data_IF_162381231795
#
_entry.id   IF_162381231795
#
_cell.length_a   1.000
_cell.length_b   1.000
_cell.length_c   1.000
_cell.angle_alpha   90.00
_cell.angle_beta   90.00
_cell.angle_gamma   90.00
#
_symmetry.space_group_name_H-M   'P 1'
#
loop_
_entity.id
_entity.type
_entity.pdbx_description
1 polymer ?
#
# COMPACT_ATOMS: atom_id res chain seq x y z
N UNK A 1 -0.36 -9.34 -2.02
CA UNK A 1 1.48 -9.71 -2.68
C UNK A 1 2.23 -8.85 -2.02
N UNK A 2 3.21 -8.91 -2.63
CA UNK A 2 4.63 -7.91 -2.43
C UNK A 2 4.43 -7.16 -3.47
N UNK A 3 4.76 -5.91 -2.77
CA UNK A 3 4.90 -4.99 -3.53
C UNK A 3 6.16 -3.92 -3.18
N UNK A 4 7.09 -3.86 -4.44
CA UNK A 4 8.27 -3.09 -4.15
C UNK A 4 8.18 -1.43 -4.76
N UNK A 5 8.03 -0.55 -3.86
CA UNK A 5 7.63 0.95 -3.93
C UNK A 5 6.87 0.88 -4.91
N UNK A 6 5.51 0.24 -4.75
CA UNK A 6 4.34 0.46 -5.87
C UNK A 6 3.90 2.14 -6.56
N UNK A 7 4.19 3.05 -6.13
CA UNK A 7 3.43 4.55 -5.62
C UNK A 7 4.42 5.29 -6.72
N UNK A 8 6.01 4.71 -7.09
CA UNK A 8 6.82 5.70 -7.73
C UNK A 8 6.46 5.65 -8.94
N UNK A 9 6.23 6.93 -9.73
CA UNK A 9 6.08 7.68 -11.27
C UNK A 9 4.44 7.94 -10.99
N UNK A 10 3.92 7.89 -10.26
CA UNK A 10 2.61 7.54 -10.31
C UNK A 10 2.02 9.17 -9.66
N UNK A 11 0.85 9.89 -10.85
CA UNK A 11 0.43 11.14 -10.46
C UNK A 11 -0.83 10.54 -9.29
N UNK A 12 -1.22 11.67 -8.81
CA UNK A 12 -2.37 12.02 -7.93
C UNK A 12 -3.66 10.45 -7.97
N UNK A 13 -3.78 10.79 -9.46
CA UNK A 13 -4.91 9.74 -9.57
C UNK A 13 -4.31 8.72 -9.73
N UNK A 14 -3.18 8.28 -10.10
CA UNK A 14 -2.33 6.99 -10.52
C UNK A 14 -2.08 6.07 -8.73
N UNK A 15 -1.53 7.49 -7.50
CA UNK A 15 -1.87 7.12 -6.34
C UNK A 15 -3.39 6.34 -5.95
N UNK A 16 -4.47 7.11 -6.26
CA UNK A 16 -5.69 6.89 -5.64
C UNK A 16 -5.97 5.28 -5.97
N UNK A 17 -5.78 5.25 -7.25
CA UNK A 17 -5.90 3.52 -7.93
C UNK A 17 -5.65 2.66 -7.08
N UNK A 18 -4.22 2.89 -7.30
CA UNK A 18 -3.66 1.52 -6.58
C UNK A 18 -4.11 1.72 -5.39
N UNK A 19 -3.77 2.33 -4.13
CA UNK A 19 -4.54 2.73 -2.59
C UNK A 19 -5.84 2.14 -3.11
N UNK A 20 -6.81 2.04 -3.76
CA UNK A 20 -8.44 1.69 -3.91
C UNK A 20 -7.64 0.01 -3.86
N UNK A 21 -7.16 -0.32 -4.93
CA UNK A 21 -7.09 -2.03 -5.42
C UNK A 21 -6.34 -2.52 -4.35
N UNK A 22 -5.30 -1.77 -3.19
CA UNK A 22 -4.62 -2.56 -2.39
C UNK A 22 -5.58 -2.70 -1.31
N UNK A 23 -6.71 -1.60 -0.91
CA UNK A 23 -8.00 -1.65 -0.23
C UNK A 23 -8.59 -3.04 -0.40
N UNK A 24 -9.58 -3.25 -1.65
CA UNK A 24 -10.07 -4.22 -2.07
C UNK A 24 -9.51 -5.28 -1.80
N UNK A 25 -8.17 -5.81 -1.77
CA UNK A 25 -7.56 -6.94 -2.07
C UNK A 25 -7.27 -7.24 -0.29
N UNK A 26 -7.67 -6.72 0.74
CA UNK A 26 -7.24 -6.50 2.22
C UNK A 26 -8.19 -6.94 2.53
N UNK A 27 -9.75 -6.16 2.03
CA UNK A 27 -10.86 -6.49 2.97
C UNK A 27 -11.48 -7.54 2.15
N UNK A 28 -10.92 -8.03 1.23
CA UNK A 28 -11.65 -9.44 0.45
C UNK A 28 -10.78 -10.51 1.17
N UNK A 29 -9.98 -10.40 2.20
CA UNK A 29 -9.44 -11.13 2.93
C UNK A 29 -8.07 -11.27 2.47
N UNK A 30 -6.99 -10.62 1.86
CA UNK A 30 -5.61 -10.58 1.07
C UNK A 30 -4.63 -9.88 2.13
N UNK A 31 -3.66 -10.08 1.87
CA UNK A 31 -2.29 -9.70 2.22
C UNK A 31 -1.54 -8.90 1.35
N UNK A 32 -1.26 -7.45 1.92
CA UNK A 32 -0.20 -6.66 0.77
C UNK A 32 0.96 -6.31 1.63
N UNK A 33 1.79 -6.82 1.61
CA UNK A 33 2.99 -5.99 2.13
C UNK A 33 3.93 -5.29 1.40
N UNK A 34 4.35 -4.55 1.62
CA UNK A 34 5.07 -3.07 0.78
C UNK A 34 5.74 -2.41 1.47
N UNK A 35 6.99 -1.44 0.73
CA UNK A 35 7.80 -0.46 1.20
C UNK A 35 7.68 0.88 0.44
N UNK A 36 6.89 1.44 0.81
CA UNK A 36 6.19 2.80 -0.06
C UNK A 36 7.11 4.15 0.43
N UNK A 37 7.85 4.90 -0.03
CA UNK A 37 8.36 5.98 0.10
C UNK A 37 7.88 7.57 -0.09
N UNK A 38 6.53 7.00 -0.08
CA UNK A 38 5.40 8.11 0.19
C UNK A 38 4.64 7.35 1.19
N UNK A 39 4.14 8.74 1.92
CA UNK A 39 2.72 8.07 2.80
C UNK A 39 1.73 7.63 2.12
N UNK A 40 1.05 6.40 2.57
CA UNK A 40 0.02 5.82 2.07
C UNK A 40 -1.65 5.92 2.84
N UNK A 41 -2.45 6.32 2.09
CA UNK A 41 -3.91 6.69 2.53
C UNK A 41 -4.84 5.75 2.23
N UNK A 42 -5.10 4.44 3.33
CA UNK A 42 -5.88 3.43 2.89
C UNK A 42 -6.65 3.56 3.47
N UNK A 43 -7.91 4.71 3.93
CA UNK A 43 -9.35 5.24 4.63
C UNK A 43 -9.60 3.02 5.48
N UNK A 44 -10.17 3.32 6.36
CA UNK A 44 -10.57 2.28 7.38
C UNK A 44 -9.41 1.10 7.43
N UNK A 45 -7.84 1.37 7.13
CA UNK A 45 -6.79 0.11 7.35
C UNK A 45 -6.06 0.92 7.84
N UNK A 46 -5.44 -0.20 9.00
CA UNK A 46 -4.67 0.15 9.98
C UNK A 46 -3.44 -0.46 9.61
N UNK A 47 -2.30 0.06 8.72
CA UNK A 47 -1.15 -0.30 7.99
C UNK A 47 -0.42 -1.28 9.74
N UNK A 48 0.11 -2.51 9.45
CA UNK A 48 0.93 -2.83 10.66
C UNK A 48 2.56 -2.27 9.84
N UNK A 49 3.24 -1.49 10.56
CA UNK A 49 4.90 -1.16 10.75
C UNK A 49 5.42 -2.22 10.89
N UNK A 50 6.53 -2.72 9.83
CA UNK A 50 7.57 -3.97 10.19
C UNK A 50 8.83 -3.25 9.60
N UNK A 51 9.30 -3.25 10.93
CA UNK A 51 10.68 -2.53 10.55
C UNK A 51 11.74 -3.54 10.34
N UNK A 52 12.61 -4.21 9.35
CA UNK A 52 13.79 -5.03 9.23
C UNK A 52 15.06 -4.47 9.09
N UNK A 53 15.80 -5.39 9.72
CA UNK A 53 17.35 -4.85 10.77
C UNK A 53 17.06 -4.19 11.74
N UNK A 54 18.27 -4.54 12.67
CA UNK A 54 18.96 -3.18 13.92
C UNK A 54 20.32 -3.22 13.17
#
# INVERSE_FOLDING_TARGET
GILDEPLTGLDVKGVAMVEQMIRDHVVAGGMAVMTPHQPLALDGLTPKILSVGE
#
